data_IF_391718848437
#
_entry.id   IF_391718848437
#
_cell.length_a   1.000
_cell.length_b   1.000
_cell.length_c   1.000
_cell.angle_alpha   90.00
_cell.angle_beta   90.00
_cell.angle_gamma   90.00
#
_symmetry.space_group_name_H-M   'P 1'
#
loop_
_entity.id
_entity.type
_entity.pdbx_description
1 polymer ?
#
# COMPACT_ATOMS: atom_id res chain seq x y z
N UNK A 1 -2.05 32.12 -7.99
CA UNK A 1 -0.95 32.17 -9.23
C UNK A 1 0.19 31.16 -8.98
N UNK A 2 -0.34 30.22 -10.32
CA UNK A 2 0.27 29.09 -10.63
C UNK A 2 -0.57 28.52 -12.15
N UNK A 3 -1.00 29.51 -12.51
CA UNK A 3 -1.14 29.05 -14.04
C UNK A 3 0.32 29.43 -15.18
N UNK A 4 1.61 29.58 -14.50
CA UNK A 4 2.57 29.72 -15.21
C UNK A 4 3.39 28.59 -15.60
N UNK A 5 2.95 26.93 -15.41
CA UNK A 5 3.94 26.03 -15.31
C UNK A 5 3.64 24.71 -16.69
N UNK A 6 2.25 25.50 -17.37
CA UNK A 6 2.23 24.06 -18.06
C UNK A 6 1.47 24.88 -19.16
N UNK A 7 2.54 25.10 -20.12
CA UNK A 7 1.23 25.31 -21.62
C UNK A 7 1.01 24.11 -22.03
N UNK A 8 -0.18 24.28 -22.52
CA UNK A 8 -1.56 23.35 -22.64
C UNK A 8 -1.38 23.68 -24.59
N UNK A 9 -0.88 23.62 -25.00
CA UNK A 9 -1.15 23.46 -26.60
C UNK A 9 -2.07 22.38 -26.92
N UNK A 10 -3.36 23.62 -27.39
CA UNK A 10 -4.36 22.79 -27.77
C UNK A 10 -4.69 22.68 -29.40
N UNK A 11 -4.38 22.05 -29.96
CA UNK A 11 -4.62 21.85 -31.89
C UNK A 11 -5.58 21.24 -32.68
N UNK A 12 -6.00 21.63 -33.91
CA UNK A 12 -7.65 21.62 -34.60
C UNK A 12 -7.21 20.60 -34.85
N UNK A 13 -8.23 19.40 -34.76
CA UNK A 13 -8.35 18.14 -35.48
C UNK A 13 -7.26 17.52 -36.82
N UNK A 14 -6.85 18.93 -37.73
CA UNK A 14 -6.95 18.60 -39.08
C UNK A 14 -5.68 18.97 -39.33
N UNK A 15 -4.51 19.68 -38.60
CA UNK A 15 -3.11 20.50 -38.62
C UNK A 15 -1.93 19.54 -38.54
N UNK A 16 -1.65 19.45 -39.31
CA UNK A 16 -0.16 18.77 -39.23
C UNK A 16 1.54 19.66 -38.29
N UNK A 17 1.70 18.30 -37.72
CA UNK A 17 2.65 19.03 -36.64
C UNK A 17 3.90 19.63 -37.03
N UNK A 18 4.32 21.30 -37.02
CA UNK A 18 5.43 21.17 -37.43
C UNK A 18 6.83 20.68 -36.31
N UNK A 19 7.44 19.93 -37.06
CA UNK A 19 8.84 19.51 -36.39
C UNK A 19 9.83 20.32 -36.53
N UNK A 20 9.87 21.43 -35.32
CA UNK A 20 11.14 22.43 -35.33
C UNK A 20 11.90 21.54 -35.18
N UNK A 21 12.92 22.11 -36.29
CA UNK A 21 14.79 21.67 -35.86
C UNK A 21 15.06 21.23 -34.34
N UNK A 22 15.87 20.38 -34.03
CA UNK A 22 16.57 20.10 -33.16
C UNK A 22 17.89 21.23 -33.30
N UNK A 23 18.50 22.14 -31.93
CA UNK A 23 19.11 22.72 -31.84
C UNK A 23 20.50 22.13 -31.81
N UNK A 24 21.97 22.00 -32.41
CA UNK A 24 22.96 21.59 -32.10
C UNK A 24 23.59 22.29 -30.78
N UNK A 25 23.99 21.57 -29.37
CA UNK A 25 24.47 22.47 -28.51
C UNK A 25 26.34 22.35 -29.28
N UNK A 26 26.61 22.64 -29.49
CA UNK A 26 28.01 23.29 -29.96
C UNK A 26 28.91 23.37 -28.45
N UNK A 27 29.78 22.49 -28.01
CA UNK A 27 31.07 22.39 -27.32
C UNK A 27 32.13 21.94 -27.98
N UNK A 28 33.08 22.57 -27.85
CA UNK A 28 34.22 22.35 -28.89
C UNK A 28 35.50 21.59 -28.17
N UNK A 29 35.99 20.81 -28.71
CA UNK A 29 37.31 19.85 -28.09
C UNK A 29 38.09 21.16 -28.07
N UNK A 30 39.05 20.75 -26.81
CA UNK A 30 40.58 21.31 -26.80
C UNK A 30 40.85 19.81 -26.11
N UNK A 31 41.74 19.11 -26.96
CA UNK A 31 42.68 18.06 -26.79
C UNK A 31 44.12 18.55 -26.29
N UNK A 32 44.77 17.98 -25.25
CA UNK A 32 46.34 18.14 -24.68
C UNK A 32 47.07 16.72 -24.73
N UNK A 33 47.64 16.37 -25.42
CA UNK A 33 48.16 14.89 -25.92
C UNK A 33 49.31 14.72 -25.03
N UNK A 34 49.27 13.65 -24.25
CA UNK A 34 50.29 12.75 -24.18
C UNK A 34 50.96 13.09 -23.00
N UNK A 35 50.89 11.99 -22.22
CA UNK A 35 53.09 11.47 -21.40
C UNK A 35 52.62 9.83 -21.17
N UNK A 36 53.23 9.02 -21.71
CA UNK A 36 53.09 7.93 -21.41
C UNK A 36 54.52 7.53 -20.10
N UNK A 37 53.81 6.48 -19.40
CA UNK A 37 55.09 5.95 -18.99
C UNK A 37 54.47 4.77 -18.17
N UNK A 38 54.73 4.27 -18.42
CA UNK A 38 55.14 2.41 -17.11
C UNK A 38 55.52 2.32 -16.03
N UNK A 39 53.82 2.19 -15.03
CA UNK A 39 54.67 1.31 -14.09
C UNK A 39 53.03 -0.07 -13.77
N UNK A 40 53.36 -0.52 -14.50
CA UNK A 40 52.39 -1.96 -14.08
C UNK A 40 51.76 -1.55 -12.08
N UNK A 41 50.79 -1.41 -12.16
CA UNK A 41 50.40 -1.28 -10.73
C UNK A 41 49.70 -2.67 -9.95
N UNK A 42 50.07 -3.36 -9.36
CA UNK A 42 49.43 -5.24 -9.03
C UNK A 42 48.12 -4.74 -8.16
N UNK A 43 47.54 -5.81 -8.76
CA UNK A 43 45.89 -6.01 -8.50
C UNK A 43 46.08 -6.42 -6.56
N UNK A 44 45.52 -5.71 -6.11
CA UNK A 44 45.61 -6.04 -4.75
C UNK A 44 44.88 -7.52 -4.37
N UNK A 45 45.92 -8.32 -4.06
CA UNK A 45 45.79 -9.36 -3.55
C UNK A 45 45.00 -9.28 -2.28
N UNK A 46 43.66 -10.13 -2.21
CA UNK A 46 42.77 -10.27 -1.27
C UNK A 46 42.57 -10.06 -0.09
N UNK A 47 42.00 -9.02 -0.13
CA UNK A 47 41.80 -7.84 1.38
C UNK A 47 41.12 -8.68 2.12
N UNK A 48 42.29 -9.60 3.21
CA UNK A 48 41.31 -10.15 4.31
C UNK A 48 40.67 -9.20 5.62
N UNK A 49 39.30 -9.03 5.27
CA UNK A 49 38.74 -8.26 5.85
C UNK A 49 38.45 -8.58 7.95
N UNK A 50 38.83 -7.78 8.51
CA UNK A 50 39.20 -8.27 9.73
C UNK A 50 37.49 -8.40 10.15
N UNK A 51 37.44 -9.83 11.04
CA UNK A 51 36.28 -9.38 11.45
C UNK A 51 35.65 -8.47 11.82
N UNK A 52 36.04 -8.08 13.22
CA UNK A 52 35.77 -6.79 13.86
C UNK A 52 34.97 -5.29 13.08
N UNK A 53 35.44 -5.62 11.66
CA UNK A 53 35.20 -4.63 10.80
C UNK A 53 33.84 -4.55 10.14
N UNK A 54 34.01 -5.97 9.82
CA UNK A 54 32.79 -6.12 9.24
C UNK A 54 31.70 -6.46 10.39
N UNK A 55 31.75 -7.02 11.87
CA UNK A 55 30.80 -7.06 12.70
C UNK A 55 30.35 -5.62 12.93
N UNK A 56 31.48 -4.54 13.22
CA UNK A 56 30.94 -3.09 13.08
C UNK A 56 29.96 -2.94 11.74
N UNK A 57 30.43 -2.82 10.90
CA UNK A 57 29.35 -2.43 9.77
C UNK A 57 28.14 -3.18 9.82
N UNK A 58 27.61 -4.42 10.33
CA UNK A 58 26.93 -4.62 10.12
C UNK A 58 25.63 -3.87 11.79
N UNK A 59 26.65 -3.82 12.81
CA UNK A 59 25.86 -3.42 13.94
C UNK A 59 25.68 -1.65 13.58
N UNK A 60 26.62 -1.00 12.59
CA UNK A 60 26.07 0.33 11.81
C UNK A 60 24.41 -0.04 10.85
N UNK A 61 24.34 -1.04 10.89
CA UNK A 61 23.26 -1.70 9.67
C UNK A 61 22.12 -1.90 10.19
N UNK A 62 22.35 -2.36 11.29
CA UNK A 62 21.33 -2.68 12.17
C UNK A 62 20.53 -1.22 12.27
N UNK A 63 21.07 -0.55 13.22
CA UNK A 63 21.12 -0.09 13.99
C UNK A 63 20.31 1.27 13.25
N UNK A 64 21.31 1.17 11.66
CA UNK A 64 20.09 2.61 10.57
C UNK A 64 18.74 1.96 10.18
N UNK A 65 18.67 0.79 10.38
CA UNK A 65 17.54 -0.15 10.22
C UNK A 65 16.21 0.28 10.91
N UNK A 66 16.95 0.05 12.06
CA UNK A 66 16.12 -0.03 13.31
C UNK A 66 15.78 1.23 12.85
N UNK A 67 16.56 2.24 13.39
CA UNK A 67 16.04 3.38 13.63
C UNK A 67 15.22 4.33 12.66
N UNK A 68 14.99 3.66 11.24
CA UNK A 68 14.20 4.03 10.01
C UNK A 68 12.93 3.64 10.33
N UNK A 69 13.21 2.35 10.34
CA UNK A 69 11.74 1.42 11.09
C UNK A 69 10.86 2.63 12.06
N UNK A 70 11.35 2.66 13.14
CA UNK A 70 11.53 3.93 14.65
C UNK A 70 10.55 4.97 13.60
N UNK A 71 11.45 5.39 13.39
CA UNK A 71 10.93 6.97 12.70
C UNK A 71 9.55 6.79 11.37
N UNK A 72 9.30 5.73 10.68
CA UNK A 72 8.46 5.81 10.11
C UNK A 72 7.20 4.89 10.67
N UNK A 73 7.43 4.20 11.68
CA UNK A 73 6.03 3.79 12.62
C UNK A 73 5.43 4.77 13.00
N UNK A 74 6.25 6.39 13.64
CA UNK A 74 5.68 7.32 14.41
C UNK A 74 5.14 8.36 13.59
N UNK A 75 5.86 7.79 12.16
CA UNK A 75 4.79 9.08 11.16
C UNK A 75 3.75 9.02 10.63
N UNK A 76 3.41 7.25 10.44
CA UNK A 76 2.17 6.33 10.30
C UNK A 76 0.98 6.50 10.68
N UNK A 77 1.34 6.57 12.28
CA UNK A 77 0.23 6.36 13.45
C UNK A 77 -0.09 8.30 13.72
N UNK A 78 1.45 9.11 13.47
CA UNK A 78 0.47 10.57 13.30
C UNK A 78 0.11 10.79 11.89
N UNK A 79 -0.29 10.63 11.00
CA UNK A 79 -1.06 10.52 9.80
C UNK A 79 -2.33 9.48 10.55
N UNK A 80 -2.20 8.58 10.52
CA UNK A 80 -3.81 7.87 11.14
C UNK A 80 -4.58 9.32 11.83
N UNK A 81 -3.88 9.31 13.15
CA UNK A 81 -4.29 10.39 13.76
C UNK A 81 -4.87 12.01 13.17
N UNK A 82 -3.86 12.42 12.52
CA UNK A 82 -4.05 13.66 11.91
C UNK A 82 -5.48 13.28 11.08
N UNK A 83 -5.74 12.24 10.33
CA UNK A 83 -6.83 12.04 9.35
C UNK A 83 -8.72 11.66 9.86
N UNK A 84 -8.27 10.86 11.78
CA UNK A 84 -9.06 10.83 12.42
C UNK A 84 -9.61 12.00 13.21
N UNK A 85 -8.78 12.98 13.46
CA UNK A 85 -9.08 14.25 13.80
C UNK A 85 -10.00 15.13 12.65
N UNK A 86 -9.36 15.19 11.31
CA UNK A 86 -9.82 15.63 10.01
C UNK A 86 -11.23 15.53 9.55
N UNK A 87 -11.71 13.86 9.87
CA UNK A 87 -12.61 13.29 9.23
C UNK A 87 -13.85 13.10 10.58
N UNK A 88 -13.16 13.59 11.97
CA UNK A 88 -14.18 13.76 12.94
C UNK A 88 -15.29 14.75 12.27
N UNK A 89 -16.70 14.38 12.49
CA UNK A 89 -18.28 15.03 12.21
C UNK A 89 -18.92 14.24 11.43
N UNK A 90 -18.49 13.27 10.76
CA UNK A 90 -18.88 11.99 9.82
C UNK A 90 -19.78 11.94 10.78
N UNK A 91 -21.03 11.56 10.00
CA UNK A 91 -22.28 11.23 10.36
C UNK A 91 -22.32 9.73 10.87
N UNK A 92 -21.41 9.11 9.91
CA UNK A 92 -21.36 7.29 10.62
C UNK A 92 -19.46 7.01 10.91
N UNK A 93 -19.30 6.10 12.13
CA UNK A 93 -17.83 5.54 12.54
C UNK A 93 -17.30 5.26 11.17
N UNK A 94 -16.29 6.00 10.88
CA UNK A 94 -14.92 5.89 9.22
C UNK A 94 -14.14 4.92 10.65
N UNK A 95 -13.30 4.02 9.85
CA UNK A 95 -11.81 3.92 10.45
C UNK A 95 -10.45 3.96 9.74
N UNK A 96 -9.84 4.78 10.51
CA UNK A 96 -8.76 4.87 10.08
C UNK A 96 -7.62 3.77 10.20
N UNK A 97 -6.49 3.23 8.96
CA UNK A 97 -5.64 2.78 9.28
C UNK A 97 -4.41 2.50 8.35
N UNK A 98 -3.81 1.74 8.02
CA UNK A 98 -2.85 1.55 7.05
C UNK A 98 -2.71 0.27 6.03
N UNK A 99 -2.43 1.09 4.79
CA UNK A 99 -3.25 -0.71 3.49
C UNK A 99 -1.39 -1.33 4.45
N UNK A 100 -1.53 -2.37 3.69
CA UNK A 100 -0.37 -3.34 3.58
C UNK A 100 1.25 -2.68 3.40
N UNK A 101 0.41 -1.71 2.03
CA UNK A 101 2.06 -1.15 1.76
C UNK A 101 2.29 0.12 2.30
N UNK A 102 1.62 0.69 3.50
CA UNK A 102 2.31 1.78 4.22
C UNK A 102 1.51 2.64 4.18
N UNK A 103 0.40 2.81 3.51
CA UNK A 103 -0.43 4.25 2.91
C UNK A 103 -1.38 4.20 3.51
N UNK A 104 -1.60 5.35 4.08
CA UNK A 104 -3.52 5.89 4.78
C UNK A 104 -4.31 5.19 4.04
N UNK A 105 -5.52 4.70 4.46
CA UNK A 105 -6.43 4.02 4.03
C UNK A 105 -7.81 4.39 5.25
N UNK A 106 -8.92 5.12 4.61
CA UNK A 106 -9.62 5.14 5.18
C UNK A 106 -11.04 4.28 4.70
N UNK A 107 -11.61 3.76 5.60
CA UNK A 107 -12.55 2.65 5.12
C UNK A 107 -13.93 3.35 5.80
N UNK A 108 -14.67 3.08 5.00
CA UNK A 108 -16.15 4.01 4.90
C UNK A 108 -17.08 2.46 4.62
N UNK A 109 -18.38 3.10 5.14
CA UNK A 109 -19.58 1.70 5.37
C UNK A 109 -20.55 2.38 3.94
N UNK A 110 -20.43 3.73 3.52
CA UNK A 110 -21.78 3.93 2.69
C UNK A 110 -20.97 4.47 1.88
N UNK A 111 -21.54 5.10 0.40
CA UNK A 111 -21.09 6.25 -0.79
C UNK A 111 -21.25 7.40 -0.31
N UNK A 112 -22.20 8.07 0.84
CA UNK A 112 -22.43 8.98 1.36
C UNK A 112 -21.09 9.51 2.46
N UNK A 113 -20.82 8.61 2.99
CA UNK A 113 -19.37 8.59 3.78
C UNK A 113 -18.24 9.10 2.89
N UNK A 114 -18.29 8.23 2.00
CA UNK A 114 -16.72 8.34 1.28
C UNK A 114 -16.96 9.76 0.30
N UNK A 115 -18.13 10.46 -0.25
CA UNK A 115 -17.99 11.24 -0.97
C UNK A 115 -17.85 12.85 0.32
N UNK A 116 -18.49 12.40 1.51
CA UNK A 116 -18.07 13.32 2.50
C UNK A 116 -16.31 13.36 3.23
N UNK A 117 -16.10 12.15 3.29
CA UNK A 117 -14.35 11.71 3.46
C UNK A 117 -13.54 12.62 2.36
N UNK A 118 -14.13 12.66 1.17
CA UNK A 118 -13.84 12.98 0.32
C UNK A 118 -13.54 14.48 0.24
N UNK A 119 -14.46 15.18 0.45
CA UNK A 119 -14.64 16.28 0.11
C UNK A 119 -14.11 17.21 1.75
N UNK A 120 -14.28 16.43 2.87
CA UNK A 120 -13.60 16.82 3.90
C UNK A 120 -11.61 17.00 3.49
N UNK A 121 -11.14 16.14 3.10
CA UNK A 121 -9.80 16.34 2.21
C UNK A 121 -9.55 17.44 1.78
N UNK A 122 -10.54 17.63 0.85
CA UNK A 122 -10.05 18.48 -0.49
C UNK A 122 -9.98 19.92 0.65
N UNK A 123 -11.40 20.33 1.12
CA UNK A 123 -11.72 21.27 2.25
C UNK A 123 -10.66 21.90 3.05
N UNK A 124 -10.31 20.87 3.72
CA UNK A 124 -8.69 20.68 4.57
C UNK A 124 -7.34 21.26 4.05
N UNK A 125 -7.27 20.92 2.51
CA UNK A 125 -6.40 21.16 1.73
C UNK A 125 -5.22 19.53 2.08
N UNK A 126 -5.78 18.61 2.54
CA UNK A 126 -5.11 17.47 2.99
C UNK A 126 -3.82 16.77 1.74
N UNK A 127 -2.88 17.12 1.96
CA UNK A 127 -1.79 16.80 0.68
C UNK A 127 -1.22 15.28 0.67
N UNK A 128 -1.67 15.17 1.86
CA UNK A 128 -1.18 13.31 2.03
C UNK A 128 -1.29 12.13 1.13
N UNK A 129 -0.65 11.18 0.43
CA UNK A 129 -1.56 10.38 -0.49
C UNK A 129 -2.42 9.41 0.70
N UNK A 130 -3.90 9.17 0.49
CA UNK A 130 -4.66 8.52 0.89
C UNK A 130 -6.34 7.71 0.05
N UNK A 131 -6.07 6.71 0.77
CA UNK A 131 -6.99 5.75 -0.04
C UNK A 131 -7.96 6.05 0.37
N UNK A 132 -9.15 5.95 0.15
CA UNK A 132 -10.95 5.97 0.33
C UNK A 132 -11.47 5.11 -0.51
N UNK A 133 -12.00 4.14 0.90
CA UNK A 133 -12.83 2.82 -0.08
C UNK A 133 -13.62 2.23 1.05
N UNK A 134 -14.79 1.49 -0.03
CA UNK A 134 -16.10 0.83 1.30
C UNK A 134 -15.54 -0.24 1.66
N UNK A 135 -16.11 -0.45 2.71
CA UNK A 135 -15.72 -1.55 3.35
C UNK A 135 -16.21 -2.99 2.35
N UNK A 136 -17.05 -2.86 1.83
CA UNK A 136 -17.85 -3.62 0.84
C UNK A 136 -17.40 -4.29 0.03
N UNK A 137 -16.01 -2.96 -0.76
CA UNK A 137 -15.45 -2.65 -2.03
C UNK A 137 -14.11 -3.66 -1.50
N UNK A 138 -13.64 -3.36 -0.30
CA UNK A 138 -12.55 -3.55 0.00
C UNK A 138 -12.56 -5.58 0.48
N UNK A 139 -13.79 -5.81 1.38
CA UNK A 139 -14.49 -7.44 1.27
C UNK A 139 -13.89 -7.79 0.08
N UNK A 140 -14.82 -7.71 -1.04
CA UNK A 140 -14.85 -8.45 -2.28
C UNK A 140 -13.62 -8.40 -2.68
N UNK A 141 -12.35 -7.77 -2.35
CA UNK A 141 -10.72 -7.79 -3.47
C UNK A 141 -10.44 -8.75 -2.69
N UNK A 142 -10.34 -8.90 -0.80
CA UNK A 142 -9.64 -9.67 0.05
C UNK A 142 -10.76 -10.88 -0.22
N UNK A 143 -11.86 -11.23 -0.48
CA UNK A 143 -12.56 -12.62 -1.10
C UNK A 143 -12.22 -13.20 -2.53
N UNK A 144 -12.10 -11.94 -3.26
CA UNK A 144 -11.25 -12.46 -4.34
C UNK A 144 -10.15 -13.28 -4.14
N UNK A 145 -9.17 -12.76 -3.35
CA UNK A 145 -7.83 -13.51 -3.31
C UNK A 145 -7.58 -14.39 -2.35
N UNK A 146 -8.81 -14.24 -1.44
CA UNK A 146 -8.54 -15.66 -0.24
C UNK A 146 -9.67 -17.07 -0.97
N UNK A 147 -10.63 -16.64 -2.20
CA UNK A 147 -11.29 -17.83 -2.81
C UNK A 147 -10.53 -18.82 -3.69
N UNK A 148 -9.19 -18.44 -4.11
CA UNK A 148 -8.08 -18.82 -4.81
C UNK A 148 -7.39 -19.68 -4.06
N UNK A 149 -7.37 -19.74 -2.91
CA UNK A 149 -6.95 -20.67 -1.77
C UNK A 149 -7.28 -21.38 -0.55
N UNK A 150 -8.98 -20.65 -0.37
CA UNK A 150 -9.53 -21.17 0.38
C UNK A 150 -10.90 -21.50 0.10
N UNK A 151 -11.33 -23.15 -0.71
CA UNK A 151 -12.28 -23.35 -0.45
C UNK A 151 -13.56 -23.34 0.16
N UNK A 152 -15.16 -22.95 0.09
CA UNK A 152 -15.70 -22.73 0.69
C UNK A 152 -16.06 -21.44 1.66
N UNK A 153 -15.14 -20.87 1.58
CA UNK A 153 -15.19 -18.88 1.73
C UNK A 153 -16.70 -18.45 1.63
N UNK A 154 -17.41 -17.79 2.54
CA UNK A 154 -19.21 -17.55 2.37
C UNK A 154 -18.61 -16.36 2.52
N UNK A 155 -18.07 -15.73 3.40
CA UNK A 155 -18.07 -14.08 3.62
C UNK A 155 -16.23 -13.79 4.17
N UNK A 156 -15.76 -12.41 4.41
CA UNK A 156 -15.07 -11.89 4.99
C UNK A 156 -15.61 -10.37 5.72
N UNK A 157 -16.09 -10.25 6.83
CA UNK A 157 -16.25 -9.20 7.83
C UNK A 157 -15.40 -8.57 8.02
N UNK A 158 -15.53 -7.28 7.77
CA UNK A 158 -14.56 -5.97 7.75
C UNK A 158 -15.14 -4.96 7.97
N UNK A 159 -16.20 -4.98 9.46
CA UNK A 159 -16.74 -4.62 9.80
C UNK A 159 -15.85 -3.92 10.98
N UNK A 160 -14.73 -4.41 12.03
CA UNK A 160 -13.85 -4.12 12.08
C UNK A 160 -12.64 -4.71 11.32
N UNK A 161 -11.71 -3.51 11.06
CA UNK A 161 -10.81 -4.16 10.17
C UNK A 161 -9.69 -4.99 10.37
N UNK A 162 -9.27 -4.67 12.04
CA UNK A 162 -8.26 -5.62 12.41
C UNK A 162 -8.68 -6.36 13.29
N UNK A 163 -9.84 -6.76 13.36
CA UNK A 163 -10.59 -8.11 14.18
C UNK A 163 -11.51 -8.53 13.06
N UNK A 164 -10.89 -8.96 11.68
CA UNK A 164 -11.73 -8.86 10.47
C UNK A 164 -12.36 -11.16 10.84
N UNK A 165 -13.51 -10.93 10.21
CA UNK A 165 -14.35 -12.04 10.70
C UNK A 165 -14.28 -13.00 9.37
N UNK A 166 -13.67 -14.09 9.24
CA UNK A 166 -13.70 -15.19 8.46
C UNK A 166 -15.30 -16.06 8.19
N UNK A 167 -15.82 -15.89 7.54
CA UNK A 167 -16.69 -17.01 7.58
C UNK A 167 -16.73 -18.09 6.65
N UNK A 168 -16.69 -19.11 6.81
CA UNK A 168 -16.31 -20.65 6.15
C UNK A 168 -17.19 -21.59 6.15
N UNK A 169 -17.32 -22.13 5.36
CA UNK A 169 -18.44 -23.22 4.89
C UNK A 169 -17.73 -24.53 5.09
N UNK A 170 -18.25 -25.55 5.80
CA UNK A 170 -17.83 -26.66 6.52
C UNK A 170 -17.92 -27.95 5.06
N UNK A 171 -17.10 -28.78 4.16
CA UNK A 171 -17.35 -29.29 3.29
C UNK A 171 -16.10 -30.38 3.01
N UNK A 172 -16.25 -30.66 1.78
CA UNK A 172 -15.27 -31.88 1.86
C UNK A 172 -13.93 -31.23 0.65
N UNK A 173 -13.19 -30.52 1.67
CA UNK A 173 -11.85 -29.75 1.48
C UNK A 173 -11.53 -30.01 2.48
N UNK A 174 -10.15 -29.52 2.42
CA UNK A 174 -8.97 -29.06 3.77
C UNK A 174 -9.57 -28.09 4.64
N UNK A 175 -9.31 -28.17 5.70
CA UNK A 175 -9.23 -26.92 6.74
C UNK A 175 -8.63 -25.58 6.42
N UNK A 176 -9.21 -24.43 6.40
CA UNK A 176 -8.27 -23.03 6.07
C UNK A 176 -7.28 -23.33 7.29
N UNK A 177 -6.35 -22.86 6.34
CA UNK A 177 -4.91 -22.36 6.94
C UNK A 177 -5.30 -20.74 7.31
N UNK A 178 -5.05 -20.69 9.16
CA UNK A 178 -4.78 -19.54 9.58
C UNK A 178 -4.10 -18.57 9.04
N UNK A 179 -2.53 -19.05 8.60
CA UNK A 179 -1.55 -18.63 8.32
C UNK A 179 -1.56 -17.87 6.48
N UNK A 180 -2.44 -18.73 5.91
CA UNK A 180 -2.47 -17.79 4.77
C UNK A 180 -3.93 -17.00 5.19
N UNK A 181 -4.62 -17.02 5.41
CA UNK A 181 -5.52 -16.21 5.68
C UNK A 181 -5.17 -14.92 6.79
N UNK A 182 -4.09 -14.76 7.11
CA UNK A 182 -3.32 -13.42 8.00
C UNK A 182 -2.59 -13.02 6.99
N UNK A 183 -1.93 -14.12 6.00
CA UNK A 183 -0.74 -13.29 5.22
C UNK A 183 -1.78 -12.44 4.43
N UNK A 184 -2.83 -12.95 3.42
CA UNK A 184 -3.39 -12.39 2.19
C UNK A 184 -4.15 -11.02 3.27
N UNK A 185 -4.56 -11.25 4.37
CA UNK A 185 -5.29 -10.02 5.20
C UNK A 185 -4.24 -8.73 5.37
N UNK A 186 -3.43 -9.05 5.33
CA UNK A 186 -1.64 -8.29 5.52
C UNK A 186 -1.28 -7.34 4.64
N UNK A 187 -1.78 -7.97 3.39
CA UNK A 187 -1.35 -7.35 2.49
C UNK A 187 -2.35 -5.69 1.87
N UNK A 188 -3.38 -6.43 2.58
CA UNK A 188 -4.47 -5.65 2.54
C UNK A 188 -4.46 -3.93 3.90
N UNK A 189 -4.29 -4.71 4.78
CA UNK A 189 -4.22 -4.14 6.00
C UNK A 189 -3.12 -4.38 6.65
N UNK A 190 -2.72 -2.58 7.46
CA UNK A 190 -1.22 -2.65 8.03
C UNK A 190 -1.81 -2.62 9.44
N UNK A 191 -2.62 -2.87 9.87
CA UNK A 191 -3.08 -2.96 11.15
C UNK A 191 -2.54 -4.37 12.16
N UNK A 192 -2.34 -4.54 13.16
CA UNK A 192 -2.18 -5.72 13.95
C UNK A 192 -3.15 -6.72 13.37
N UNK A 193 -3.28 -7.89 12.87
CA UNK A 193 -4.55 -8.79 12.14
C UNK A 193 -4.91 -9.96 13.45
N UNK A 194 -5.91 -9.99 14.12
CA UNK A 194 -6.14 -11.00 14.79
C UNK A 194 -7.78 -11.11 14.59
N UNK A 195 -7.40 -11.97 13.05
CA UNK A 195 -8.70 -12.60 12.34
C UNK A 195 -9.49 -13.97 13.36
N UNK A 196 -10.87 -13.73 13.17
CA UNK A 196 -11.48 -14.69 13.65
C UNK A 196 -12.29 -15.43 12.20
N UNK A 197 -12.18 -17.27 12.85
CA UNK A 197 -12.39 -18.11 11.69
C UNK A 197 -13.85 -18.97 12.18
N UNK A 198 -15.07 -18.64 11.83
CA UNK A 198 -16.35 -18.59 11.84
C UNK A 198 -16.84 -20.13 10.90
N UNK A 199 -17.01 -20.75 11.56
CA UNK A 199 -17.37 -22.20 10.50
C UNK A 199 -18.78 -22.77 10.56
N UNK A 200 -19.80 -22.53 9.67
CA UNK A 200 -20.76 -23.22 9.04
C UNK A 200 -21.26 -24.98 8.54
N UNK A 201 -21.98 -24.93 8.93
CA UNK A 201 -22.86 -26.30 7.57
C UNK A 201 -24.07 -25.55 7.12
N UNK A 202 -23.90 -26.40 5.83
CA UNK A 202 -24.61 -26.11 4.94
C UNK A 202 -26.37 -26.27 5.19
N UNK A 203 -26.13 -27.52 6.13
CA UNK A 203 -27.73 -27.86 6.59
C UNK A 203 -28.19 -26.60 7.46
N UNK A 204 -27.38 -26.08 8.81
CA UNK A 204 -28.07 -25.40 9.51
C UNK A 204 -27.67 -23.67 8.46
N UNK A 205 -27.68 -23.66 7.63
CA UNK A 205 -27.45 -22.10 7.24
C UNK A 205 -28.87 -22.38 6.09
N UNK A 206 -29.50 -23.09 5.43
CA UNK A 206 -30.26 -23.91 4.34
C UNK A 206 -31.45 -23.73 5.58
N UNK A 207 -31.53 -24.37 6.65
CA UNK A 207 -32.53 -24.41 7.45
C UNK A 207 -33.04 -23.17 8.14
N UNK A 208 -31.91 -22.31 8.17
CA UNK A 208 -31.88 -21.10 8.80
C UNK A 208 -32.38 -19.97 7.71
N UNK A 209 -32.46 -19.84 6.38
CA UNK A 209 -32.99 -19.21 5.17
C UNK A 209 -34.22 -19.85 5.33
N UNK A 210 -34.75 -21.26 5.66
CA UNK A 210 -35.89 -21.44 5.20
C UNK A 210 -36.93 -20.98 6.28
N UNK A 211 -36.63 -20.61 7.53
CA UNK A 211 -37.01 -20.18 8.61
C UNK A 211 -37.23 -18.55 8.52
N UNK A 212 -36.26 -18.09 7.79
CA UNK A 212 -37.09 -16.60 7.65
C UNK A 212 -37.42 -16.40 6.49
N UNK A 213 -37.69 -17.20 5.54
CA UNK A 213 -38.72 -17.08 4.48
C UNK A 213 -40.47 -17.61 4.84
N UNK A 214 -40.35 -18.19 5.75
CA UNK A 214 -41.71 -18.66 6.53
C UNK A 214 -42.46 -17.43 7.81
#
# INVERSE_FOLDING_TARGET
MLAEHFPVVIKMLNTPWNSEESLPLNVQTTGVESAASDVGAPLPTGRKINSIYVAGIMLAALTAVIGWKLVNYNSEARQVKTLETLLQGSSSPLTVTTSGNGQSLVLVRTQRDLDWSTQRLLREHYQQPVTLKKIAALEEEIETELDKQLPGLLKVDLTLPCQPVIRWLKGNYPAPDNKIIKQTLTDFLGCPIKSRLESYNATELIHKAEQGLT
#
